data_IF_014548656222
#
_entry.id   IF_014548656222
#
_cell.length_a   1.000
_cell.length_b   1.000
_cell.length_c   1.000
_cell.angle_alpha   90.00
_cell.angle_beta   90.00
_cell.angle_gamma   90.00
#
_symmetry.space_group_name_H-M   'P 1'
#
loop_
_entity.id
_entity.type
_entity.pdbx_description
1 polymer ?
#
# COMPACT_ATOMS: atom_id res chain seq x y z
N UNK A 1 -21.41 -7.74 -24.39
CA UNK A 1 -21.51 -8.20 -23.61
C UNK A 1 -20.13 -7.86 -22.60
N UNK A 2 -18.93 -7.79 -23.62
CA UNK A 2 -17.58 -6.73 -22.62
C UNK A 2 -18.63 -5.66 -22.18
N UNK A 3 -19.21 -4.51 -22.48
CA UNK A 3 -19.46 -3.17 -21.82
C UNK A 3 -20.23 -3.86 -20.97
N UNK A 4 -21.17 -4.67 -20.73
CA UNK A 4 -21.82 -4.71 -19.50
C UNK A 4 -21.55 -4.94 -18.53
N UNK A 5 -19.99 -5.88 -18.80
CA UNK A 5 -18.93 -6.20 -16.96
C UNK A 5 -18.07 -5.34 -16.92
N UNK A 6 -17.61 -4.30 -17.78
CA UNK A 6 -16.83 -3.07 -17.90
C UNK A 6 -17.98 -2.09 -16.57
N UNK A 7 -19.03 -2.22 -17.10
CA UNK A 7 -19.52 -1.33 -16.43
C UNK A 7 -20.40 -1.76 -14.98
N UNK A 8 -20.66 -3.16 -14.69
CA UNK A 8 -20.57 -4.14 -13.53
C UNK A 8 -19.26 -3.77 -13.12
N UNK A 9 -18.32 -3.42 -13.34
CA UNK A 9 -16.96 -3.57 -12.74
C UNK A 9 -16.28 -2.29 -11.99
N UNK A 10 -16.92 -1.33 -13.02
CA UNK A 10 -16.88 0.29 -12.45
C UNK A 10 -17.94 0.55 -11.38
N UNK A 11 -18.85 -0.17 -11.18
CA UNK A 11 -20.51 -0.08 -9.97
C UNK A 11 -19.30 -0.49 -8.91
N UNK A 12 -18.66 -1.68 -9.10
CA UNK A 12 -17.49 -1.72 -7.89
C UNK A 12 -16.93 -0.77 -7.11
N UNK A 13 -16.47 -0.12 -7.07
CA UNK A 13 -14.97 0.77 -7.30
C UNK A 13 -15.56 2.07 -6.82
N UNK A 14 -16.77 2.35 -7.64
CA UNK A 14 -17.82 3.41 -7.65
C UNK A 14 -19.09 3.23 -7.22
N UNK A 15 -19.29 2.89 -6.06
CA UNK A 15 -21.00 2.42 -5.92
C UNK A 15 -21.63 3.54 -5.53
N UNK A 16 -21.62 4.84 -5.46
CA UNK A 16 -22.45 5.78 -5.50
C UNK A 16 -23.62 6.45 -6.79
N UNK A 17 -22.79 5.48 -7.84
CA UNK A 17 -23.60 5.87 -8.82
C UNK A 17 -24.53 4.38 -9.87
N UNK A 18 -26.05 4.99 -9.04
CA UNK A 18 -27.28 4.05 -8.90
C UNK A 18 -27.60 3.44 -9.99
N UNK A 19 -27.06 3.98 -11.70
CA UNK A 19 -26.87 3.69 -12.96
C UNK A 19 -26.29 2.60 -12.91
N UNK A 20 -25.60 1.78 -12.11
CA UNK A 20 -24.48 0.92 -12.81
C UNK A 20 -24.91 -0.15 -11.70
N UNK A 21 -25.49 -0.24 -10.92
CA UNK A 21 -25.90 -1.43 -9.51
C UNK A 21 -27.03 -2.41 -10.62
N UNK A 22 -26.34 -3.34 -11.35
CA UNK A 22 -27.07 -4.25 -11.99
C UNK A 22 -26.63 -5.53 -10.78
N UNK A 23 -27.88 -5.66 -9.56
CA UNK A 23 -28.20 -6.57 -8.36
C UNK A 23 -27.49 -7.90 -9.02
N UNK A 24 -28.17 -8.17 -10.18
CA UNK A 24 -28.02 -9.66 -10.34
C UNK A 24 -26.91 -10.54 -10.70
N UNK A 25 -25.41 -9.32 -10.97
CA UNK A 25 -24.18 -9.42 -11.01
C UNK A 25 -23.67 -9.67 -9.59
N UNK A 26 -22.44 -10.63 -9.95
CA UNK A 26 -21.82 -11.10 -8.49
C UNK A 26 -20.43 -11.35 -9.55
N UNK A 27 -19.41 -11.11 -8.65
CA UNK A 27 -18.28 -11.55 -9.68
C UNK A 27 -18.23 -13.02 -8.62
N UNK A 28 -17.76 -14.07 -9.35
CA UNK A 28 -17.17 -15.12 -9.03
C UNK A 28 -16.10 -15.34 -8.66
N UNK A 29 -15.36 -16.14 -8.42
CA UNK A 29 -13.96 -16.92 -7.62
C UNK A 29 -12.97 -16.85 -9.03
N UNK A 30 -13.38 -17.16 -10.29
CA UNK A 30 -12.57 -17.32 -11.69
C UNK A 30 -12.75 -15.79 -12.34
N UNK A 31 -13.61 -15.08 -11.95
CA UNK A 31 -13.75 -13.49 -12.44
C UNK A 31 -12.94 -12.68 -11.53
N UNK A 32 -12.39 -12.92 -10.81
CA UNK A 32 -11.73 -12.00 -9.57
C UNK A 32 -10.67 -11.95 -10.88
N UNK A 33 -9.68 -12.20 -10.98
CA UNK A 33 -9.00 -12.19 -12.28
C UNK A 33 -8.59 -10.90 -13.10
N UNK A 34 -10.09 -10.85 -14.08
CA UNK A 34 -10.95 -9.56 -14.76
C UNK A 34 -10.93 -8.47 -13.80
N UNK A 35 -11.61 -8.77 -13.28
CA UNK A 35 -11.75 -7.41 -12.34
C UNK A 35 -10.72 -7.21 -12.18
N UNK A 36 -9.45 -7.58 -11.78
CA UNK A 36 -8.38 -7.26 -11.31
C UNK A 36 -7.28 -6.27 -12.74
N UNK A 37 -7.73 -7.22 -13.95
CA UNK A 37 -7.39 -6.26 -14.67
C UNK A 37 -7.76 -5.05 -15.11
N UNK A 38 -9.22 -5.11 -15.25
CA UNK A 38 -9.94 -4.27 -15.72
C UNK A 38 -9.36 -2.86 -14.51
N UNK A 39 -9.81 -3.08 -13.25
CA UNK A 39 -8.76 -1.86 -12.24
C UNK A 39 -7.39 -1.11 -12.81
N UNK A 40 -6.87 -2.58 -13.51
CA UNK A 40 -5.13 -2.13 -13.35
C UNK A 40 -5.33 -0.78 -14.96
N UNK A 41 -6.24 -1.17 -16.08
CA UNK A 41 -6.85 -0.54 -17.11
C UNK A 41 -7.28 0.86 -16.52
N UNK A 42 -8.46 0.68 -15.50
CA UNK A 42 -9.26 1.98 -15.66
C UNK A 42 -8.22 2.70 -14.30
N UNK A 43 -7.31 2.97 -13.95
CA UNK A 43 -6.84 3.93 -13.22
C UNK A 43 -5.70 4.60 -13.59
N UNK A 44 -4.89 5.02 -13.10
CA UNK A 44 -3.74 6.04 -13.20
C UNK A 44 -2.66 5.11 -12.91
N UNK A 45 -1.59 4.90 -13.57
CA UNK A 45 -0.87 4.34 -13.39
C UNK A 45 0.07 4.88 -12.48
N UNK A 46 1.56 3.84 -12.36
CA UNK A 46 2.25 4.97 -11.16
C UNK A 46 2.85 6.02 -11.17
N UNK A 47 3.55 5.80 -12.98
CA UNK A 47 3.91 7.16 -13.75
C UNK A 47 3.36 8.39 -13.65
N UNK A 48 2.32 8.14 -14.20
CA UNK A 48 0.93 9.41 -13.94
C UNK A 48 0.53 9.79 -12.81
N UNK A 49 0.43 9.13 -11.57
CA UNK A 49 0.21 9.76 -10.49
C UNK A 49 1.85 9.83 -9.24
N UNK A 50 2.76 9.43 -9.58
CA UNK A 50 4.46 9.87 -8.66
C UNK A 50 5.09 10.08 -10.18
N UNK A 51 5.44 11.56 -9.69
CA UNK A 51 6.34 12.15 -10.57
C UNK A 51 7.73 11.97 -10.47
N UNK A 52 7.70 12.39 -9.17
CA UNK A 52 9.54 12.89 -8.58
C UNK A 52 9.19 12.14 -7.46
N UNK A 53 10.16 11.13 -6.84
CA UNK A 53 10.79 10.38 -5.48
C UNK A 53 11.98 10.72 -4.80
N UNK A 54 11.96 11.02 -3.82
CA UNK A 54 13.24 11.40 -3.03
C UNK A 54 13.15 10.58 -1.33
N UNK A 55 14.11 9.65 -1.50
CA UNK A 55 14.53 9.17 0.14
C UNK A 55 15.87 9.75 -0.20
N UNK A 56 15.81 10.13 1.14
CA UNK A 56 17.00 11.36 2.41
C UNK A 56 17.71 12.12 1.18
N UNK A 57 16.98 12.34 0.17
CA UNK A 57 17.33 13.77 -0.55
C UNK A 57 17.86 13.46 -1.99
N UNK A 58 17.67 12.25 -2.06
CA UNK A 58 18.12 11.08 -3.42
C UNK A 58 17.16 10.88 -3.95
N UNK A 59 16.86 10.77 -5.30
CA UNK A 59 16.02 10.93 -6.70
C UNK A 59 16.41 9.88 -6.48
N UNK A 60 15.02 8.53 -6.32
CA UNK A 60 14.92 7.25 -6.77
C UNK A 60 13.64 7.53 -7.68
N UNK A 61 13.64 6.48 -8.95
CA UNK A 61 12.39 5.89 -9.90
C UNK A 61 11.18 5.16 -8.73
N UNK A 62 10.27 6.44 -8.66
CA UNK A 62 8.91 6.05 -7.84
C UNK A 62 8.84 4.39 -8.03
N UNK A 63 8.46 3.85 -9.48
CA UNK A 63 7.50 3.00 -9.58
C UNK A 63 8.76 1.59 -9.39
N UNK A 64 9.92 1.58 -9.00
CA UNK A 64 10.46 0.87 -8.58
C UNK A 64 10.83 0.27 -6.87
N UNK A 65 10.26 1.35 -6.12
CA UNK A 65 9.67 1.16 -4.83
C UNK A 65 8.96 1.16 -4.29
N UNK A 66 7.31 1.50 -5.36
CA UNK A 66 5.98 1.52 -5.27
C UNK A 66 5.81 0.76 -5.26
N UNK A 67 4.90 -0.36 -4.87
CA UNK A 67 4.62 -1.45 -5.54
C UNK A 67 2.68 -1.55 -5.96
N UNK A 68 2.23 -1.72 -6.94
CA UNK A 68 0.84 -1.80 -6.68
C UNK A 68 -0.03 -2.87 -6.22
N UNK A 69 -1.30 -2.37 -5.33
CA UNK A 69 -1.94 -2.79 -4.26
C UNK A 69 -3.44 -2.42 -4.61
N UNK A 70 -4.66 -3.78 -4.85
CA UNK A 70 -6.10 -3.47 -4.98
C UNK A 70 -6.55 -3.27 -4.00
N UNK A 71 -7.37 -2.23 -3.27
CA UNK A 71 -7.68 -1.95 -2.53
C UNK A 71 -9.35 -1.34 -2.46
N UNK A 72 -10.19 -1.13 -1.82
CA UNK A 72 -11.64 -0.44 -2.03
C UNK A 72 -11.60 0.88 -2.84
N UNK A 73 -10.30 1.29 -3.39
CA UNK A 73 -10.71 2.77 -3.46
C UNK A 73 -9.64 2.58 -4.94
N UNK A 74 -9.77 1.36 -5.48
CA UNK A 74 -8.96 0.92 -6.91
C UNK A 74 -7.45 0.96 -6.73
N UNK A 75 -6.66 0.89 -7.85
CA UNK A 75 -5.48 0.39 -8.00
C UNK A 75 -4.26 1.81 -6.77
N UNK A 76 -4.09 1.25 -5.85
CA UNK A 76 -3.02 1.63 -5.35
C UNK A 76 -1.96 1.79 -4.95
N UNK A 77 -0.91 2.72 -4.40
CA UNK A 77 0.52 2.07 -4.49
C UNK A 77 1.33 2.08 -3.17
N UNK A 78 2.01 0.81 -2.67
CA UNK A 78 2.50 1.39 -1.03
C UNK A 78 3.99 1.35 -1.53
N UNK A 79 4.57 1.49 -0.26
CA UNK A 79 6.42 1.50 -0.44
C UNK A 79 6.48 0.90 1.30
N UNK A 80 7.69 0.03 1.51
CA UNK A 80 7.72 -0.10 2.95
C UNK A 80 7.06 -1.08 3.74
N UNK A 81 6.19 -1.84 2.53
CA UNK A 81 5.45 -2.91 2.96
C UNK A 81 6.13 -4.34 3.43
N UNK A 82 5.84 -5.13 4.04
CA UNK A 82 6.98 -6.90 3.60
C UNK A 82 6.05 -7.64 2.69
N UNK A 83 7.00 -8.13 1.81
CA UNK A 83 6.02 -8.94 1.27
C UNK A 83 4.93 -10.11 1.50
N UNK A 84 3.89 -10.60 0.31
CA UNK A 84 2.64 -10.98 1.20
C UNK A 84 3.16 -12.27 1.77
N UNK A 85 4.73 -13.04 1.07
CA UNK A 85 4.95 -14.27 2.10
C UNK A 85 5.15 -14.40 3.24
N UNK A 86 5.59 -12.78 3.74
CA UNK A 86 5.64 -12.66 5.00
C UNK A 86 4.24 -11.93 5.64
N UNK A 87 3.61 -11.67 5.38
CA UNK A 87 2.82 -11.21 5.50
C UNK A 87 1.25 -12.31 6.18
N UNK A 88 0.90 -13.63 4.83
CA UNK A 88 0.63 -14.17 4.97
C UNK A 88 0.79 -16.25 4.91
N UNK A 89 -0.03 -16.56 5.51
CA UNK A 89 0.75 -18.23 5.47
C UNK A 89 0.31 -18.69 4.35
N UNK A 90 -0.47 -18.21 3.65
CA UNK A 90 -1.00 -18.95 2.23
C UNK A 90 -1.28 -17.88 1.32
N UNK A 91 -0.69 -17.68 -0.12
CA UNK A 91 -0.48 -16.86 -1.01
C UNK A 91 -1.14 -16.60 -1.78
N UNK A 92 -2.45 -16.77 -0.86
CA UNK A 92 -3.82 -16.88 -2.41
C UNK A 92 -4.18 -15.56 -2.72
N UNK A 93 -4.12 -14.34 -1.98
CA UNK A 93 -3.95 -13.63 -1.66
C UNK A 93 -3.45 -12.30 -3.15
N UNK A 94 -4.63 -12.86 -4.33
CA UNK A 94 -3.95 -11.33 -5.31
C UNK A 94 -4.00 -10.23 -5.25
N UNK A 95 -4.50 -9.59 -4.42
CA UNK A 95 -4.60 -8.21 -3.97
C UNK A 95 -2.60 -7.82 -3.92
N UNK A 96 -1.73 -8.47 -3.64
CA UNK A 96 -0.67 -8.15 -3.62
C UNK A 96 -0.29 -9.10 -4.08
N UNK A 97 0.40 -7.49 -4.86
CA UNK A 97 1.04 -8.40 -6.18
C UNK A 97 2.51 -7.87 -6.43
N UNK A 98 3.08 -8.29 -5.38
CA UNK A 98 4.28 -7.55 -5.21
C UNK A 98 5.33 -8.63 -4.80
N UNK A 99 4.93 -9.92 -4.91
CA UNK A 99 6.03 -10.82 -3.87
C UNK A 99 7.06 -11.17 -4.43
N UNK A 100 7.07 -10.60 -6.12
CA UNK A 100 8.12 -11.22 -6.80
C UNK A 100 9.49 -10.03 -7.18
N UNK A 101 9.36 -8.98 -6.18
CA UNK A 101 9.99 -7.52 -6.97
C UNK A 101 10.91 -7.44 -6.35
N UNK A 102 11.22 -8.78 -4.80
CA UNK A 102 12.20 -8.55 -3.99
C UNK A 102 13.56 -9.14 -4.57
N UNK A 103 15.00 -8.72 -4.34
CA UNK A 103 16.05 -9.57 -3.90
C UNK A 103 15.85 -11.08 -3.69
N UNK A 104 16.36 -11.79 -4.22
CA UNK A 104 16.75 -12.81 -3.06
C UNK A 104 17.41 -12.82 -1.77
N UNK A 105 18.40 -11.98 -1.72
CA UNK A 105 19.40 -11.43 -0.64
C UNK A 105 18.73 -10.97 0.16
N UNK A 106 17.36 -10.14 0.02
CA UNK A 106 16.51 -9.13 0.84
C UNK A 106 16.72 -9.56 2.29
N UNK A 107 17.08 -8.62 3.20
CA UNK A 107 16.92 -8.83 4.69
C UNK A 107 15.66 -8.37 5.30
N UNK A 108 14.96 -8.85 5.43
CA UNK A 108 13.86 -8.37 6.19
C UNK A 108 13.62 -7.91 7.73
N UNK A 109 13.40 -6.91 8.01
CA UNK A 109 12.60 -6.73 9.41
C UNK A 109 11.59 -7.08 10.12
N UNK A 110 11.80 -8.06 11.38
CA UNK A 110 10.48 -8.15 12.19
C UNK A 110 10.11 -7.69 13.26
N UNK A 111 8.90 -7.71 13.38
CA UNK A 111 8.42 -6.46 14.75
C UNK A 111 9.25 -7.53 16.42
N UNK A 112 9.39 -8.47 16.12
CA UNK A 112 10.48 -9.20 17.59
C UNK A 112 11.54 -8.46 17.21
N UNK A 113 11.61 -8.95 15.85
CA UNK A 113 13.49 -9.15 15.98
C UNK A 113 13.80 -7.93 15.27
N UNK A 114 13.40 -7.07 15.10
CA UNK A 114 13.78 -5.47 14.31
C UNK A 114 14.41 -6.13 13.18
N UNK A 115 15.47 -5.11 12.66
CA UNK A 115 16.12 -5.53 11.69
C UNK A 115 17.44 -6.67 11.70
N UNK A 116 17.93 -7.59 10.99
CA UNK A 116 18.55 -8.44 10.78
C UNK A 116 19.59 -7.89 11.44
N UNK A 117 20.48 -8.90 11.64
CA UNK A 117 22.05 -8.92 12.21
C UNK A 117 23.29 -9.90 11.43
N UNK A 118 24.34 -8.99 11.17
CA UNK A 118 24.00 -7.78 11.93
C UNK A 118 23.78 -6.59 11.16
N UNK A 119 23.74 -5.19 12.07
CA UNK A 119 22.93 -4.64 11.32
C UNK A 119 23.25 -3.56 10.67
N UNK A 120 23.77 -3.28 9.19
CA UNK A 120 24.51 -2.73 8.19
C UNK A 120 23.66 -1.62 7.92
N UNK A 121 21.83 -1.21 8.47
CA UNK A 121 21.35 -0.02 8.12
C UNK A 121 22.95 1.13 7.90
N UNK A 122 23.03 2.11 6.80
CA UNK A 122 23.47 3.34 6.68
C UNK A 122 24.61 2.93 6.19
N UNK A 123 25.06 1.58 5.96
CA UNK A 123 26.11 1.01 5.34
C UNK A 123 26.01 0.69 3.67
N UNK A 124 25.37 1.23 2.88
CA UNK A 124 24.92 1.55 1.39
C UNK A 124 23.99 0.64 1.18
N UNK A 125 23.54 -0.31 2.11
CA UNK A 125 22.86 -1.08 1.88
C UNK A 125 21.25 -1.38 1.73
N UNK A 126 21.18 -1.71 0.03
CA UNK A 126 20.24 -1.56 -0.61
C UNK A 126 19.40 -3.08 -0.04
N UNK A 127 19.20 -4.25 0.66
CA UNK A 127 18.95 -4.70 0.72
C UNK A 127 18.83 -5.15 1.74
N UNK A 128 17.93 -4.46 2.81
CA UNK A 128 17.46 -4.31 4.00
C UNK A 128 15.90 -3.42 3.98
N UNK A 129 15.20 -4.02 4.20
CA UNK A 129 13.56 -3.92 4.31
C UNK A 129 12.99 -3.90 5.28
N UNK A 130 11.91 -3.10 6.01
CA UNK A 130 11.62 -2.05 5.02
C UNK A 130 13.12 -0.74 5.15
N UNK A 131 12.79 0.62 4.04
CA UNK A 131 13.99 1.28 3.72
C UNK A 131 13.54 2.17 5.35
N UNK A 132 14.48 2.81 5.05
CA UNK A 132 14.72 3.81 6.93
C UNK A 132 15.15 5.22 6.50
N UNK A 133 14.61 5.99 8.07
CA UNK A 133 14.93 7.12 7.68
C UNK A 133 16.84 7.21 8.36
N UNK A 134 17.88 7.92 7.62
CA UNK A 134 19.24 7.76 8.40
C UNK A 134 18.85 9.33 9.67
N UNK A 135 18.01 10.30 9.11
CA UNK A 135 17.89 11.33 10.02
C UNK A 135 16.82 11.74 10.06
N UNK A 136 16.93 13.09 11.01
CA UNK A 136 15.49 13.32 11.41
C UNK A 136 15.10 14.60 10.83
N UNK A 137 13.92 14.64 10.56
CA UNK A 137 13.15 15.94 9.26
C UNK A 137 12.64 15.33 8.45
N UNK A 138 12.34 16.56 7.46
CA UNK A 138 11.69 16.27 6.11
C UNK A 138 12.63 15.80 4.88
N UNK A 139 14.47 15.83 5.26
CA UNK A 139 15.68 15.84 4.28
C UNK A 139 15.93 14.50 4.33
N UNK A 140 15.81 13.70 5.74
CA UNK A 140 16.02 11.84 5.90
C UNK A 140 14.70 11.11 5.53
N UNK A 141 13.70 12.09 4.88
CA UNK A 141 12.44 10.97 4.68
C UNK A 141 12.46 10.82 3.28
N UNK A 142 10.81 10.72 2.99
CA UNK A 142 10.19 10.16 1.99
C UNK A 142 9.51 11.75 1.27
N UNK A 143 9.91 11.84 0.22
CA UNK A 143 9.37 13.00 -0.20
C UNK A 143 8.95 12.80 -1.80
N UNK A 144 7.07 12.89 -2.33
CA UNK A 144 6.81 12.38 -3.20
C UNK A 144 6.03 13.44 -4.20
N UNK A 145 6.31 13.64 -5.56
CA UNK A 145 5.65 14.87 -6.18
C UNK A 145 4.27 13.92 -6.96
N UNK A 146 3.12 14.15 -6.41
CA UNK A 146 1.79 13.66 -6.61
C UNK A 146 1.32 14.72 -7.92
N UNK A 147 0.98 13.86 -9.01
CA UNK A 147 0.04 14.75 -9.88
C UNK A 147 -1.31 13.92 -10.09
N UNK A 148 -2.74 14.65 -10.42
CA UNK A 148 -3.72 14.32 -10.58
C UNK A 148 -4.15 14.93 -11.76
N UNK A 149 -4.25 14.42 -13.17
CA UNK A 149 -5.14 14.51 -14.12
C UNK A 149 -6.74 14.95 -13.32
N UNK A 150 -6.98 16.02 -13.58
CA UNK A 150 -8.40 16.60 -13.21
C UNK A 150 -9.38 16.50 -14.45
N UNK A 151 -8.93 16.34 -15.67
CA UNK A 151 -9.94 15.95 -16.94
C UNK A 151 -10.41 14.61 -16.71
N UNK A 152 -9.62 13.41 -15.65
CA UNK A 152 -10.24 12.12 -15.84
C UNK A 152 -10.61 11.89 -14.31
N UNK A 153 -10.81 12.79 -13.28
CA UNK A 153 -11.36 12.75 -12.33
C UNK A 153 -13.15 12.87 -11.84
N UNK A 154 -13.78 11.76 -11.47
CA UNK A 154 -15.07 11.68 -10.63
C UNK A 154 -15.24 11.86 -9.94
N UNK A 155 -15.89 13.38 -9.43
CA UNK A 155 -16.55 13.89 -8.41
C UNK A 155 -17.64 12.96 -8.03
N UNK A 156 -18.62 11.81 -8.66
CA UNK A 156 -19.45 11.57 -7.95
C UNK A 156 -18.65 10.51 -6.97
N UNK A 157 -17.82 9.91 -7.50
CA UNK A 157 -17.18 8.77 -7.15
C UNK A 157 -16.31 9.18 -5.77
N UNK A 158 -15.37 10.22 -5.99
CA UNK A 158 -14.43 10.65 -5.12
C UNK A 158 -15.05 11.13 -4.20
N UNK A 159 -16.23 12.15 -4.20
CA UNK A 159 -17.27 12.94 -3.55
C UNK A 159 -16.44 14.40 -3.95
N UNK A 160 -16.59 15.94 -3.16
CA UNK A 160 -16.27 17.15 -3.66
C UNK A 160 -14.83 16.99 -3.33
N UNK A 161 -13.54 15.86 -3.03
CA UNK A 161 -12.61 16.33 -2.46
C UNK A 161 -11.76 15.55 -3.79
N UNK A 162 -10.89 16.53 -4.41
CA UNK A 162 -10.01 15.96 -5.14
C UNK A 162 -8.65 16.37 -4.65
N UNK A 163 -7.68 15.70 -4.90
CA UNK A 163 -6.21 14.81 -3.86
C UNK A 163 -6.02 13.27 -3.96
N UNK A 164 -4.98 13.47 -2.96
CA UNK A 164 -4.91 11.89 -2.55
C UNK A 164 -5.39 11.52 -1.73
N UNK A 165 -5.16 9.91 -1.01
CA UNK A 165 -5.54 9.30 0.35
C UNK A 165 -4.00 9.04 0.83
N UNK A 166 -3.67 9.36 2.32
CA UNK A 166 -2.93 8.40 2.26
C UNK A 166 -2.70 7.76 3.29
N UNK A 167 -2.42 6.41 3.68
CA UNK A 167 -2.95 5.52 4.59
C UNK A 167 -1.64 5.52 5.46
N UNK A 168 -0.95 5.08 6.58
CA UNK A 168 0.11 4.80 7.31
C UNK A 168 -0.27 3.44 7.95
N UNK A 169 0.27 2.21 7.89
CA UNK A 169 0.19 1.05 8.40
C UNK A 169 1.58 0.36 9.02
N UNK A 170 1.65 -0.18 9.90
CA UNK A 170 3.11 -1.26 10.08
C UNK A 170 3.11 -2.14 8.75
N UNK A 171 4.44 -1.87 8.70
CA UNK A 171 5.27 -2.76 7.63
C UNK A 171 4.49 -4.09 7.40
N UNK A 172 4.23 -5.01 8.71
CA UNK A 172 3.97 -6.00 9.02
C UNK A 172 2.03 -5.78 8.68
N UNK A 173 1.61 -5.30 8.59
CA UNK A 173 0.37 -4.55 8.49
C UNK A 173 -0.04 -4.72 6.96
N UNK A 174 -1.38 -5.68 6.67
CA UNK A 174 -1.77 -5.37 5.39
C UNK A 174 -2.22 -3.87 5.31
N UNK A 175 -2.23 -3.14 4.01
CA UNK A 175 -2.92 -1.72 3.91
C UNK A 175 -4.19 -2.01 4.04
N UNK A 176 -5.56 -1.81 4.66
CA UNK A 176 -6.79 -2.14 4.40
C UNK A 176 -7.59 -0.91 5.00
N UNK A 177 -8.17 -0.49 3.80
CA UNK A 177 -8.39 0.95 3.43
C UNK A 177 -9.92 1.59 4.72
N UNK A 178 -10.04 0.51 5.98
CA UNK A 178 -10.54 0.68 6.73
C UNK A 178 -10.13 1.63 7.57
N UNK A 179 -8.74 1.45 7.31
CA UNK A 179 -7.75 2.43 8.41
C UNK A 179 -8.38 3.99 8.09
N UNK A 180 -7.87 4.99 9.07
CA UNK A 180 -8.13 6.17 9.10
C UNK A 180 -7.18 6.63 7.84
N UNK A 181 -7.40 7.49 7.01
CA UNK A 181 -6.69 7.90 5.80
C UNK A 181 -6.51 9.65 6.16
N UNK A 182 -5.18 10.17 5.70
CA UNK A 182 -4.69 11.47 5.31
C UNK A 182 -5.46 11.78 4.23
N UNK A 183 -5.71 13.18 4.21
CA UNK A 183 -6.37 13.57 2.77
C UNK A 183 -5.26 14.44 2.11
N UNK A 184 -4.63 14.31 1.12
CA UNK A 184 -3.60 14.88 0.57
C UNK A 184 -3.87 15.61 -0.48
N UNK A 185 -4.22 17.26 -0.39
CA UNK A 185 -4.91 18.49 -1.13
C UNK A 185 -3.68 18.29 -2.29
N UNK A 186 -3.93 18.51 -3.33
CA UNK A 186 -3.17 19.16 -4.88
C UNK A 186 -3.09 20.99 -4.88
N UNK A 187 -2.07 20.76 -5.35
CA UNK A 187 -1.23 22.29 -5.85
C UNK A 187 -0.93 22.74 -4.72
N UNK A 188 -0.38 22.06 -2.90
CA UNK A 188 0.10 22.51 -2.04
C UNK A 188 1.08 20.87 -1.61
N UNK A 189 2.27 21.72 -0.86
CA UNK A 189 2.72 20.70 -0.16
C UNK A 189 2.37 20.23 1.46
N UNK A 190 1.95 19.22 1.17
CA UNK A 190 1.73 18.29 2.53
C UNK A 190 2.52 17.51 3.33
N UNK A 191 2.89 17.87 4.23
CA UNK A 191 3.47 17.37 5.41
C UNK A 191 3.42 16.39 6.21
N UNK A 192 3.68 15.58 6.80
CA UNK A 192 3.21 14.26 7.71
C UNK A 192 4.30 14.38 8.85
N UNK A 193 4.53 14.25 9.70
CA UNK A 193 5.24 13.96 10.67
C UNK A 193 5.11 12.88 11.50
N UNK A 194 5.87 11.54 11.10
CA UNK A 194 5.59 9.87 11.80
C UNK A 194 6.49 10.31 13.41
N UNK A 195 5.49 9.42 13.90
CA UNK A 195 5.84 9.58 15.78
C UNK A 195 5.79 8.23 15.99
N UNK A 196 6.38 6.98 15.59
CA UNK A 196 5.69 5.74 15.57
C UNK A 196 5.62 5.41 17.23
N UNK A 197 5.15 4.88 17.62
CA UNK A 197 4.54 3.63 19.58
C UNK A 197 5.07 2.25 19.16
N UNK A 198 5.78 1.81 19.35
CA UNK A 198 6.13 0.64 19.38
C UNK A 198 5.66 0.01 20.85
N UNK A 199 4.16 -0.82 20.74
CA UNK A 199 3.89 -1.79 22.14
C UNK A 199 4.48 -2.91 22.05
N UNK A 200 5.41 -3.46 23.33
CA UNK A 200 6.08 -5.01 23.43
C UNK A 200 5.43 -5.62 24.09
N UNK A 201 5.06 -7.00 23.93
CA UNK A 201 4.74 -7.92 25.49
C UNK A 201 5.85 -8.10 26.40
N UNK A 202 5.67 -8.39 27.61
CA UNK A 202 6.94 -8.95 28.28
C UNK A 202 7.66 -10.31 28.03
N UNK A 203 8.63 -10.52 27.31
CA UNK A 203 9.43 -11.63 26.79
C UNK A 203 9.05 -12.91 27.77
N UNK A 204 8.56 -12.89 28.86
CA UNK A 204 8.52 -13.99 29.93
C UNK A 204 7.34 -14.09 29.42
N UNK A 205 6.27 -13.61 28.60
CA UNK A 205 4.68 -14.69 27.90
C UNK A 205 4.96 -15.09 26.94
N UNK A 206 6.41 -15.38 26.27
CA UNK A 206 6.74 -16.21 25.28
C UNK A 206 6.61 -17.32 25.72
N UNK A 207 6.93 -17.70 26.95
CA UNK A 207 6.59 -19.13 26.77
C UNK A 207 5.60 -19.66 27.40
N UNK A 208 4.42 -18.61 27.90
CA UNK A 208 3.09 -18.99 28.26
C UNK A 208 2.66 -19.47 26.89
N UNK A 209 1.38 -20.84 26.95
CA UNK A 209 0.88 -21.36 25.87
C UNK A 209 -0.59 -20.14 25.31
N UNK A 210 -0.30 -20.01 23.35
CA UNK A 210 -0.75 -19.60 22.83
C UNK A 210 -2.45 -18.96 23.76
N UNK A 211 -3.00 -19.90 23.63
CA UNK A 211 -4.43 -20.10 24.14
C UNK A 211 -4.25 -19.31 25.31
N UNK A 212 -3.53 -19.33 26.22
CA UNK A 212 -3.52 -18.80 27.69
C UNK A 212 -3.60 -17.41 27.70
N UNK A 213 -2.42 -17.07 26.68
CA UNK A 213 -2.00 -15.58 26.38
C UNK A 213 -2.63 -14.97 25.66
N UNK A 214 -3.93 -15.45 24.82
CA UNK A 214 -4.42 -14.44 23.63
C UNK A 214 -3.70 -14.21 22.28
N UNK A 215 -2.51 -14.28 22.22
CA UNK A 215 -1.79 -13.49 20.71
C UNK A 215 -0.77 -14.85 20.17
N UNK A 216 -0.71 -14.65 18.82
CA UNK A 216 0.49 -15.47 18.82
C UNK A 216 1.54 -14.70 18.36
N UNK A 217 2.86 -15.34 17.94
CA UNK A 217 4.67 -14.61 18.02
C UNK A 217 4.68 -14.71 16.36
#
# INVERSE_FOLDING_TARGET
>A
TSDRKALFFSSLICPSNDFFKDRNLTVTPGEMGEFYEFVNQATPSCEEMMRRCYWQNMEFPCCKIFFPIITSLGRCYVINSLPSKMLFTNQTDKRFLFNDSYPQETRYWSPEGGYPRPDRRGEKDDYTFPKWADTPGYEGGLSVEIDQDMAEWQDVCAGGYSGFKILLNSPEEAPITSQAALRVPMKRDFLVRLSPRTIRTDPTLSSTRAGLRGCLF
#
